data_IF_078627419597
#
_entry.id   IF_078627419597
#
_cell.length_a   1.000
_cell.length_b   1.000
_cell.length_c   1.000
_cell.angle_alpha   90.00
_cell.angle_beta   90.00
_cell.angle_gamma   90.00
#
_symmetry.space_group_name_H-M   'P 1'
#
loop_
_entity.id
_entity.type
_entity.pdbx_description
1 polymer ?
#
# COMPACT_ATOMS: atom_id res chain seq x y z
N UNK A 1 10.61 20.59 -31.48
CA UNK A 1 10.89 19.72 -30.31
C UNK A 1 9.67 18.99 -29.27
N UNK A 2 9.20 20.71 -28.79
CA UNK A 2 8.21 20.41 -27.75
C UNK A 2 7.28 20.09 -28.57
N UNK A 3 6.54 20.24 -29.65
CA UNK A 3 5.28 20.04 -30.06
C UNK A 3 4.87 18.39 -30.37
N UNK A 4 6.10 17.47 -30.89
CA UNK A 4 6.28 16.02 -30.50
C UNK A 4 6.43 15.63 -28.95
N UNK A 5 6.15 16.19 -28.06
CA UNK A 5 6.28 15.83 -26.67
C UNK A 5 5.05 16.29 -26.45
N UNK A 6 3.77 16.95 -26.77
CA UNK A 6 2.54 17.62 -26.68
C UNK A 6 1.71 16.51 -27.34
N UNK A 7 2.09 15.90 -28.49
CA UNK A 7 1.43 15.25 -29.19
C UNK A 7 1.20 13.81 -28.40
N UNK A 8 2.55 13.47 -28.53
CA UNK A 8 2.52 11.87 -27.14
C UNK A 8 2.42 12.00 -25.62
N UNK A 9 2.52 13.41 -24.95
CA UNK A 9 1.04 13.68 -24.16
C UNK A 9 -0.03 13.51 -24.19
N UNK A 10 -0.51 13.90 -25.22
CA UNK A 10 -1.60 13.65 -25.39
C UNK A 10 -2.67 12.69 -26.47
N UNK A 11 -1.65 11.45 -26.67
CA UNK A 11 -2.22 10.32 -27.22
C UNK A 11 -2.96 9.37 -26.26
N UNK A 12 -4.38 9.36 -27.05
CA UNK A 12 -5.14 8.11 -25.72
C UNK A 12 -4.37 6.65 -26.06
N UNK A 13 -4.96 5.81 -24.62
CA UNK A 13 -4.12 4.73 -24.75
C UNK A 13 -5.72 3.96 -25.29
N UNK A 14 -5.08 3.15 -26.20
CA UNK A 14 -6.33 2.50 -27.10
C UNK A 14 -6.75 1.49 -25.79
N UNK A 15 -8.08 0.68 -26.15
CA UNK A 15 -8.31 -0.47 -25.55
C UNK A 15 -7.43 -1.74 -25.19
N UNK A 16 -6.39 -2.04 -26.31
CA UNK A 16 -5.51 -3.01 -25.74
C UNK A 16 -4.22 -2.31 -25.00
N UNK A 17 -3.49 -0.97 -25.03
CA UNK A 17 -3.13 -0.74 -23.97
C UNK A 17 -3.25 -0.35 -22.74
N UNK A 18 -4.66 0.00 -22.92
CA UNK A 18 -5.34 0.19 -21.07
C UNK A 18 -5.77 -1.56 -20.30
N UNK A 19 -5.70 -2.23 -21.31
CA UNK A 19 -5.79 -3.65 -20.77
C UNK A 19 -4.79 -4.24 -20.46
N UNK A 20 -3.84 -3.92 -21.09
CA UNK A 20 -2.31 -4.83 -21.03
C UNK A 20 -1.91 -3.77 -20.03
N UNK A 21 -1.73 -2.30 -19.65
CA UNK A 21 -1.58 -1.78 -18.78
C UNK A 21 -2.22 -2.55 -17.60
N UNK A 22 -3.59 -2.17 -17.18
CA UNK A 22 -4.54 -2.54 -16.24
C UNK A 22 -3.80 -4.18 -15.71
N UNK A 23 -3.51 -5.09 -16.58
CA UNK A 23 -2.92 -6.33 -16.34
C UNK A 23 -1.69 -6.04 -15.58
N UNK A 24 -0.50 -5.48 -16.54
CA UNK A 24 0.73 -5.28 -15.72
C UNK A 24 1.08 -4.51 -14.53
N UNK A 25 -0.39 -3.74 -13.82
CA UNK A 25 -0.41 -3.32 -12.22
C UNK A 25 -0.23 -4.78 -11.27
N UNK A 26 1.20 -4.44 -10.47
CA UNK A 26 1.32 -5.36 -9.77
C UNK A 26 0.41 -5.84 -8.62
N UNK A 27 -0.10 -4.95 -7.77
CA UNK A 27 -1.04 -4.48 -7.27
C UNK A 27 -2.63 -4.93 -7.60
N UNK A 28 -3.27 -5.64 -6.29
CA UNK A 28 -4.83 -5.64 -6.74
C UNK A 28 -5.44 -4.79 -6.84
N UNK A 29 -6.34 -4.54 -8.32
CA UNK A 29 -7.05 -3.70 -8.62
C UNK A 29 -8.32 -4.07 -9.63
N UNK A 30 -9.34 -3.40 -9.12
CA UNK A 30 -10.58 -3.50 -9.72
C UNK A 30 -11.54 -2.14 -10.55
N UNK A 31 -12.17 -2.47 -11.43
CA UNK A 31 -12.59 -1.53 -11.88
C UNK A 31 -14.11 -1.68 -11.98
N UNK A 32 -15.04 -0.69 -11.60
CA UNK A 32 -15.90 -0.45 -11.11
C UNK A 32 -16.90 0.29 -12.09
N UNK A 33 -18.13 0.10 -12.48
CA UNK A 33 -18.74 1.24 -13.26
C UNK A 33 -20.42 1.51 -13.09
N UNK A 34 -20.62 2.98 -13.45
CA UNK A 34 -21.55 3.29 -13.10
C UNK A 34 -22.84 3.46 -11.66
N UNK A 35 -24.06 3.84 -11.21
CA UNK A 35 -24.19 4.23 -9.66
C UNK A 35 -24.55 3.11 -8.88
N UNK A 36 -24.63 1.75 -9.67
CA UNK A 36 -24.45 0.28 -9.12
C UNK A 36 -23.04 -0.10 -8.70
N UNK A 37 -22.15 0.17 -9.05
CA UNK A 37 -20.85 0.21 -9.07
C UNK A 37 -20.46 -1.64 -9.51
N UNK A 38 -21.25 -1.97 -10.74
CA UNK A 38 -20.59 -2.97 -11.25
C UNK A 38 -19.05 -2.85 -11.72
N UNK A 39 -18.72 -4.64 -11.37
CA UNK A 39 -17.42 -4.56 -11.91
C UNK A 39 -17.28 -5.07 -13.24
N UNK A 40 -16.23 -4.53 -13.81
CA UNK A 40 -16.16 -4.63 -15.63
C UNK A 40 -14.87 -5.11 -15.42
N UNK A 41 -13.96 -5.00 -14.58
CA UNK A 41 -12.46 -5.78 -14.81
C UNK A 41 -11.88 -5.76 -13.46
N UNK A 42 -10.71 -6.85 -13.80
CA UNK A 42 -9.75 -6.98 -12.24
C UNK A 42 -8.51 -7.97 -12.69
N UNK A 43 -7.50 -7.16 -12.00
CA UNK A 43 -5.87 -7.87 -12.87
C UNK A 43 -6.07 -8.97 -11.91
N UNK A 44 -4.39 -9.65 -12.56
CA UNK A 44 -3.87 -11.23 -12.05
C UNK A 44 -3.75 -11.16 -10.45
N UNK A 45 -3.20 -9.60 -10.44
CA UNK A 45 -2.65 -9.50 -9.11
C UNK A 45 -3.49 -9.57 -8.15
N UNK A 46 -4.98 -9.55 -8.21
CA UNK A 46 -6.09 -9.92 -7.12
C UNK A 46 -5.64 -11.41 -6.57
N UNK A 47 -5.20 -11.99 -6.82
CA UNK A 47 -5.15 -13.78 -6.39
C UNK A 47 -4.71 -13.58 -5.43
N UNK A 48 -3.34 -12.79 -5.38
CA UNK A 48 -2.75 -12.18 -3.63
C UNK A 48 -3.85 -11.68 -2.81
N UNK A 49 -5.00 -11.46 -2.84
CA UNK A 49 -5.43 -11.29 -1.61
C UNK A 49 -7.14 -12.49 -1.15
N UNK A 50 -6.96 -13.72 -1.63
CA UNK A 50 -7.74 -14.37 -1.48
C UNK A 50 -9.44 -14.48 -1.55
N UNK A 51 -9.87 -13.31 -2.43
CA UNK A 51 -10.70 -13.10 -2.67
C UNK A 51 -11.86 -14.32 -2.92
N UNK A 52 -13.22 -14.38 -2.81
CA UNK A 52 -14.05 -15.35 -3.15
C UNK A 52 -15.04 -15.02 -4.14
N UNK A 53 -15.62 -15.41 -5.08
CA UNK A 53 -16.70 -14.91 -5.99
C UNK A 53 -16.78 -13.42 -6.80
N UNK A 54 -15.63 -13.51 -6.42
CA UNK A 54 -14.88 -12.31 -8.01
C UNK A 54 -15.71 -12.85 -9.23
N UNK A 55 -16.17 -11.81 -9.66
CA UNK A 55 -16.81 -12.87 -11.18
C UNK A 55 -17.32 -11.01 -12.05
N UNK A 56 -16.62 -10.99 -13.12
CA UNK A 56 -17.41 -9.81 -13.86
C UNK A 56 -19.13 -9.44 -13.70
N UNK A 57 -19.58 -8.38 -13.81
CA UNK A 57 -20.67 -7.82 -14.10
C UNK A 57 -21.23 -8.44 -12.46
N UNK A 58 -20.66 -8.81 -11.16
CA UNK A 58 -20.89 -8.88 -9.86
C UNK A 58 -21.36 -6.96 -9.46
N UNK A 59 -22.12 -6.77 -8.33
CA UNK A 59 -22.12 -5.32 -7.99
C UNK A 59 -21.12 -5.48 -6.65
N UNK A 60 -20.28 -4.44 -6.40
CA UNK A 60 -19.44 -3.77 -5.23
C UNK A 60 -20.52 -4.33 -4.04
N UNK A 61 -21.65 -4.05 -3.92
CA UNK A 61 -22.64 -4.14 -2.95
C UNK A 61 -22.41 -5.84 -2.42
N UNK A 62 -22.34 -6.53 -3.23
CA UNK A 62 -22.48 -8.12 -3.30
C UNK A 62 -21.39 -8.96 -2.81
N UNK A 63 -19.98 -8.44 -3.70
CA UNK A 63 -18.57 -8.40 -3.97
C UNK A 63 -18.15 -8.48 -2.34
N UNK A 64 -18.31 -7.05 -1.58
CA UNK A 64 -18.15 -6.62 -0.38
C UNK A 64 -18.98 -6.68 0.50
N UNK A 65 -20.47 -7.21 0.35
CA UNK A 65 -21.03 -7.28 1.71
C UNK A 65 -20.50 -8.05 3.16
N UNK A 66 -19.35 -8.33 3.00
CA UNK A 66 -18.79 -8.61 4.56
C UNK A 66 -17.84 -7.84 4.78
N UNK A 67 -17.59 -6.52 3.94
CA UNK A 67 -16.58 -5.50 4.07
C UNK A 67 -17.71 -3.71 4.15
N UNK A 68 -18.20 -3.52 5.16
CA UNK A 68 -19.10 -2.39 4.64
C UNK A 68 -18.01 -0.83 4.52
N UNK A 69 -16.94 -1.05 5.00
CA UNK A 69 -15.98 0.20 4.70
C UNK A 69 -15.28 0.30 3.03
N UNK A 70 -15.11 -1.11 2.67
CA UNK A 70 -14.84 -0.69 1.36
C UNK A 70 -15.66 0.02 0.49
N UNK A 71 -17.19 -0.42 0.67
CA UNK A 71 -18.39 -0.48 0.09
C UNK A 71 -18.78 0.90 0.45
N UNK A 72 -19.06 1.83 1.60
CA UNK A 72 -19.16 2.64 1.80
C UNK A 72 -18.20 3.75 1.19
N UNK A 73 -16.44 3.38 1.38
CA UNK A 73 -15.59 4.64 0.27
C UNK A 73 -15.56 4.18 -1.15
N UNK A 74 -16.42 3.04 -2.04
CA UNK A 74 -16.21 2.90 -3.02
C UNK A 74 -17.99 3.65 -3.81
N UNK A 75 -18.67 3.98 -3.11
CA UNK A 75 -20.19 5.27 -3.20
C UNK A 75 -19.76 6.20 -2.76
N UNK A 76 -19.01 6.90 -1.89
CA UNK A 76 -18.26 7.99 -1.59
C UNK A 76 -17.28 9.04 -2.56
N UNK A 77 -16.14 7.63 -3.30
CA UNK A 77 -15.57 7.97 -4.64
C UNK A 77 -16.63 8.11 -5.51
N UNK A 78 -17.53 7.93 -6.11
CA UNK A 78 -18.65 8.07 -7.21
C UNK A 78 -19.24 8.92 -6.61
N UNK A 79 -20.02 9.10 -6.12
CA UNK A 79 -20.96 10.20 -5.34
C UNK A 79 -19.59 11.73 -5.47
N UNK A 80 -19.01 11.81 -4.65
CA UNK A 80 -17.94 13.25 -4.34
C UNK A 80 -17.29 13.05 -6.06
N UNK A 81 -17.21 12.63 -6.72
CA UNK A 81 -16.57 12.38 -7.60
C UNK A 81 -14.75 12.62 -7.44
N UNK A 82 -14.23 12.04 -6.12
CA UNK A 82 -12.84 12.52 -5.20
C UNK A 82 -12.28 11.13 -5.83
N UNK A 83 -10.96 11.37 -5.60
CA UNK A 83 -9.60 10.65 -5.24
C UNK A 83 -8.92 10.98 -3.85
N UNK A 84 -9.23 9.55 -3.29
CA UNK A 84 -8.38 9.09 -1.80
C UNK A 84 -8.20 8.05 -1.34
N UNK A 85 -7.46 7.82 -0.42
CA UNK A 85 -6.89 6.43 0.19
C UNK A 85 -7.00 6.12 1.29
N UNK A 86 -7.05 4.75 2.10
CA UNK A 86 -7.20 4.75 3.32
C UNK A 86 -5.96 3.53 3.60
N UNK A 87 -5.37 3.69 4.45
CA UNK A 87 -4.61 2.56 5.47
C UNK A 87 -5.97 2.04 6.62
N UNK A 88 -5.39 0.61 6.43
CA UNK A 88 -6.57 -0.29 7.34
C UNK A 88 -5.65 -1.17 7.88
N UNK A 89 -5.93 -1.70 9.61
CA UNK A 89 -5.50 -3.14 9.67
C UNK A 89 -6.67 -4.02 9.76
N UNK A 90 -6.20 -5.24 8.95
CA UNK A 90 -7.12 -6.28 8.67
C UNK A 90 -6.85 -7.65 8.75
N UNK A 91 -7.72 -8.22 9.67
CA UNK A 91 -7.33 -9.78 9.91
C UNK A 91 -7.87 -11.16 8.50
N UNK A 92 -6.21 -11.54 7.87
CA UNK A 92 -6.94 -12.21 6.73
C UNK A 92 -8.34 -13.45 7.51
N UNK A 93 -9.28 -13.64 6.60
CA UNK A 93 -10.27 -14.49 6.63
C UNK A 93 -9.55 -16.02 7.04
N UNK A 94 -9.13 -16.35 5.74
CA UNK A 94 -8.33 -17.69 5.93
C UNK A 94 -6.95 -18.28 6.67
N UNK A 95 -6.56 -17.07 6.91
CA UNK A 95 -4.93 -17.62 7.51
C UNK A 95 -5.06 -16.90 9.09
N UNK A 96 -5.74 -16.27 9.19
CA UNK A 96 -6.04 -15.13 10.69
C UNK A 96 -4.56 -14.42 10.63
N UNK A 97 -3.91 -13.95 9.92
CA UNK A 97 -2.73 -13.04 10.33
C UNK A 97 -3.34 -11.88 9.84
N UNK A 98 -2.76 -10.72 10.72
CA UNK A 98 -2.72 -9.45 10.94
C UNK A 98 -2.17 -8.78 9.35
N UNK A 99 -2.40 -8.19 8.75
CA UNK A 99 -1.99 -7.53 7.69
C UNK A 99 -2.54 -5.72 7.85
N UNK A 100 -1.74 -4.91 7.08
CA UNK A 100 -1.68 -3.57 7.02
C UNK A 100 -1.78 -3.28 5.52
N UNK A 101 -2.87 -2.70 5.32
CA UNK A 101 -3.61 -2.37 3.60
C UNK A 101 -3.73 -1.00 3.31
N UNK A 102 -3.19 -0.64 2.65
CA UNK A 102 -3.36 0.89 1.81
C UNK A 102 -4.28 0.84 0.76
N UNK A 103 -5.26 1.46 0.80
CA UNK A 103 -6.89 1.38 -0.36
C UNK A 103 -7.40 2.47 -0.61
N UNK A 104 -6.84 2.53 -2.14
CA UNK A 104 -7.46 3.75 -3.22
C UNK A 104 -8.41 3.51 -3.69
N UNK A 105 -8.77 4.69 -3.59
CA UNK A 105 -10.21 4.82 -4.63
C UNK A 105 -9.98 6.18 -5.73
N UNK A 106 -10.14 6.05 -7.05
CA UNK A 106 -9.74 6.72 -7.70
C UNK A 106 -11.34 6.76 -9.05
N UNK A 107 -11.59 8.20 -8.70
CA UNK A 107 -12.77 8.12 -9.96
C UNK A 107 -12.38 8.71 -11.36
N UNK A 108 -13.15 8.32 -11.97
CA UNK A 108 -12.47 8.30 -13.39
C UNK A 108 -13.62 8.34 -14.15
N UNK A 109 -13.91 9.70 -14.65
CA UNK A 109 -15.57 10.41 -15.66
C UNK A 109 -15.34 9.66 -16.88
N UNK A 110 -16.72 9.11 -16.85
CA UNK A 110 -17.85 9.90 -16.15
C UNK A 110 -18.45 9.32 -15.10
N UNK A 111 -17.98 7.77 -14.67
CA UNK A 111 -18.82 6.89 -13.82
C UNK A 111 -18.12 5.39 -13.46
N UNK A 112 -16.50 6.07 -14.11
CA UNK A 112 -15.83 4.51 -13.28
C UNK A 112 -14.99 5.03 -11.92
N UNK A 113 -15.13 4.21 -11.10
CA UNK A 113 -14.35 3.73 -9.87
C UNK A 113 -13.41 3.12 -9.86
N UNK A 114 -12.11 3.09 -10.23
CA UNK A 114 -10.70 2.16 -10.02
C UNK A 114 -10.54 1.98 -8.20
N UNK A 115 -10.69 0.75 -7.78
CA UNK A 115 -10.33 0.41 -6.38
C UNK A 115 -8.38 -0.23 -6.42
N UNK A 116 -7.62 0.08 -5.72
CA UNK A 116 -6.48 -0.25 -5.59
C UNK A 116 -6.34 -0.79 -4.37
N UNK A 117 -5.75 -1.63 -3.66
CA UNK A 117 -5.21 -2.59 -2.52
C UNK A 117 -3.81 -2.62 -2.77
N UNK A 118 -2.83 -2.25 -1.69
CA UNK A 118 -1.53 -2.20 -1.54
C UNK A 118 -1.36 -2.78 -0.46
N UNK A 119 -0.64 -4.51 0.09
CA UNK A 119 -0.56 -4.76 1.09
C UNK A 119 0.94 -4.15 1.87
N UNK A 120 0.66 -3.19 2.93
CA UNK A 120 1.89 -2.60 3.22
C UNK A 120 2.73 -3.93 4.13
N UNK A 121 1.90 -4.84 4.93
CA UNK A 121 2.49 -5.49 5.67
C UNK A 121 4.21 -5.56 6.09
N UNK A 122 5.05 -5.93 4.98
CA UNK A 122 6.33 -6.26 4.87
C UNK A 122 7.31 -4.43 4.92
N UNK A 123 6.37 -3.56 4.30
CA UNK A 123 6.64 -2.39 4.62
C UNK A 123 7.25 -2.17 6.14
N UNK A 124 6.09 -2.08 6.79
CA UNK A 124 5.67 -1.87 8.00
C UNK A 124 6.39 -2.41 9.07
N UNK A 125 6.45 -4.10 8.91
CA UNK A 125 7.74 -4.73 9.97
C UNK A 125 9.17 -3.96 9.90
N UNK A 126 9.37 -4.10 8.41
CA UNK A 126 11.14 -3.20 8.55
C UNK A 126 11.18 -1.95 8.60
N UNK A 127 10.39 -1.01 8.20
CA UNK A 127 10.47 0.21 9.14
C UNK A 127 9.87 0.05 10.73
N UNK A 128 9.35 -0.43 10.83
CA UNK A 128 9.50 -0.65 12.66
C UNK A 128 10.39 -1.54 13.31
N UNK A 129 11.13 -2.39 12.73
CA UNK A 129 12.32 -2.84 12.99
C UNK A 129 13.69 -2.09 12.84
N UNK A 130 13.47 -1.00 11.79
CA UNK A 130 14.29 0.00 11.73
C UNK A 130 14.30 0.80 13.00
N UNK A 131 12.96 1.29 13.38
CA UNK A 131 12.92 2.26 14.40
C UNK A 131 13.22 1.89 15.43
N UNK A 132 13.06 0.61 16.07
CA UNK A 132 13.22 0.16 17.32
C UNK A 132 14.93 -0.37 17.36
N UNK A 133 15.45 -0.28 16.11
CA UNK A 133 16.82 -0.54 16.46
C UNK A 133 17.69 0.85 16.23
N UNK A 134 17.05 2.06 15.84
CA UNK A 134 17.31 3.65 15.69
C UNK A 134 17.12 4.14 17.53
N UNK A 135 15.85 3.65 18.27
CA UNK A 135 15.55 4.23 19.79
C UNK A 135 16.63 3.69 20.48
N UNK A 136 17.12 2.17 20.18
CA UNK A 136 18.21 1.48 20.38
C UNK A 136 19.48 2.38 20.94
N UNK A 137 20.31 2.78 19.64
CA UNK A 137 21.10 3.06 19.28
C UNK A 137 21.47 4.53 20.07
N UNK A 138 19.88 5.40 19.74
CA UNK A 138 19.72 6.82 20.27
C UNK A 138 19.92 7.08 21.77
N UNK A 139 19.01 6.14 22.47
CA UNK A 139 19.23 5.40 24.13
C UNK A 139 20.61 5.71 24.39
N UNK A 140 21.56 4.59 23.87
CA UNK A 140 22.77 4.38 24.29
C UNK A 140 23.43 5.50 23.68
N UNK A 141 23.79 6.00 22.83
CA UNK A 141 24.36 7.46 22.79
C UNK A 141 23.82 8.52 23.75
N UNK A 142 22.77 8.45 24.22
CA UNK A 142 22.14 9.40 25.10
C UNK A 142 23.02 9.24 26.73
N UNK A 143 22.86 7.82 27.05
CA UNK A 143 23.42 7.55 28.60
C UNK A 143 25.24 7.37 28.19
N UNK A 144 25.86 7.15 26.97
CA UNK A 144 27.18 7.66 27.39
C UNK A 144 27.55 9.00 27.47
N UNK A 145 26.69 9.91 26.48
CA UNK A 145 27.23 11.32 26.87
C UNK A 145 26.31 12.45 27.88
N UNK A 146 25.70 11.76 28.75
CA UNK A 146 25.06 12.28 29.99
C UNK A 146 25.19 11.74 31.11
N UNK A 147 25.80 10.25 31.03
CA UNK A 147 26.57 10.11 32.45
C UNK A 147 27.74 10.67 32.56
N UNK A 148 27.75 10.98 33.94
CA UNK A 148 28.60 11.13 34.80
C UNK A 148 30.18 10.07 35.28
N UNK A 149 29.63 9.00 34.55
CA UNK A 149 30.80 7.89 34.42
C UNK A 149 31.71 7.68 33.07
N UNK A 150 32.73 7.53 33.10
CA UNK A 150 33.08 7.08 32.46
C UNK A 150 32.85 5.33 31.76
N UNK A 151 32.82 5.48 30.12
CA UNK A 151 32.58 4.28 29.49
C UNK A 151 33.02 3.71 28.88
N UNK A 152 34.17 2.52 29.22
CA UNK A 152 34.91 1.93 28.10
C UNK A 152 34.25 0.46 27.75
N UNK A 153 34.60 0.72 26.13
CA UNK A 153 34.18 -0.12 25.02
C UNK A 153 35.25 -1.28 25.10
N UNK A 154 35.00 -2.63 25.75
CA UNK A 154 36.12 -3.26 25.23
C UNK A 154 35.13 -5.08 24.43
N UNK A 155 36.62 -4.92 23.38
CA UNK A 155 35.96 -5.86 22.83
C UNK A 155 37.10 -7.18 23.46
N UNK A 156 35.97 -8.77 22.95
CA UNK A 156 37.05 -9.80 23.69
C UNK A 156 38.13 -10.40 22.64
N UNK A 157 38.86 -9.68 22.19
CA UNK A 157 40.28 -10.04 21.74
C UNK A 157 41.10 -9.54 22.50
N UNK A 158 42.49 -10.76 22.48
CA UNK A 158 43.87 -10.85 22.37
C UNK A 158 44.61 -9.51 22.94
N UNK A 159 44.97 -8.49 23.42
CA UNK A 159 46.16 -7.74 23.05
C UNK A 159 44.67 -6.23 22.14
N UNK A 160 44.17 -5.83 22.61
CA UNK A 160 43.04 -4.90 22.10
C UNK A 160 43.42 -3.46 22.87
N UNK A 161 43.75 -2.38 22.08
CA UNK A 161 44.23 -1.08 22.59
C UNK A 161 42.53 -0.74 23.04
N UNK A 162 42.40 -0.11 24.28
CA UNK A 162 41.44 0.76 24.76
C UNK A 162 41.87 2.03 24.66
N UNK A 163 41.28 3.06 23.59
CA UNK A 163 41.14 3.77 23.26
C UNK A 163 40.49 5.10 24.14
N UNK A 164 40.57 6.34 24.58
CA UNK A 164 40.15 7.13 25.10
C UNK A 164 39.33 7.64 24.10
N UNK A 165 37.87 7.86 24.10
CA UNK A 165 37.16 8.46 23.28
C UNK A 165 36.42 10.10 23.91
N UNK A 166 37.02 10.96 23.98
CA UNK A 166 37.08 12.40 24.36
C UNK A 166 35.99 13.30 23.82
#
# INVERSE_FOLDING_TARGET
MISNLIELKNRPLNSESFSAFFAAIPLPTFAFVGEDLVLIDFNDAIEKLSFEGVSLGIKASELFKDDGRILKNLFSCLHEKSNFSEECEYRMKKTGEQKKFSTSFIFIQPDLVILHIEDLTRQNKVNKALQEARDVLTGLQLIINQSPAVVFLVRDEEGWPVEYIT
#
